data_IF_336513070967
#
_entry.id   IF_336513070967
#
_cell.length_a   1.000
_cell.length_b   1.000
_cell.length_c   1.000
_cell.angle_alpha   90.00
_cell.angle_beta   90.00
_cell.angle_gamma   90.00
#
_symmetry.space_group_name_H-M   'P 1'
#
loop_
_entity.id
_entity.type
_entity.pdbx_description
1 polymer ?
#
# COMPACT_ATOMS: atom_id res chain seq x y z
N UNK A 1 1.36 -10.99 30.96
CA UNK A 1 0.74 -10.42 29.88
C UNK A 1 2.21 -9.77 29.30
N UNK A 2 2.25 -9.95 28.53
CA UNK A 2 3.55 -9.44 27.73
C UNK A 2 3.50 -8.23 27.07
N UNK A 3 3.99 -7.46 27.21
CA UNK A 3 4.09 -5.72 26.06
C UNK A 3 5.14 -6.32 25.17
N UNK A 4 4.42 -6.26 24.30
CA UNK A 4 5.50 -6.33 22.82
C UNK A 4 5.73 -4.91 22.59
N UNK A 5 7.18 -4.23 22.25
CA UNK A 5 7.61 -3.29 21.91
C UNK A 5 7.75 -3.02 20.25
N UNK A 6 7.38 -3.77 19.71
CA UNK A 6 7.78 -3.72 18.43
C UNK A 6 6.71 -3.16 16.99
N UNK A 7 5.45 -2.60 17.06
CA UNK A 7 5.08 -2.37 17.14
C UNK A 7 5.10 -0.61 15.69
N UNK A 8 5.50 -0.88 14.87
CA UNK A 8 5.86 0.71 13.55
C UNK A 8 4.75 0.62 12.41
N UNK A 9 4.47 1.71 12.40
CA UNK A 9 3.10 2.41 11.87
C UNK A 9 4.03 3.14 10.56
N UNK A 10 3.71 2.84 9.25
CA UNK A 10 4.01 2.83 7.81
C UNK A 10 3.16 3.80 7.21
N UNK A 11 3.34 5.21 6.79
CA UNK A 11 2.48 5.99 5.94
C UNK A 11 2.58 5.53 4.60
N UNK A 12 1.21 5.86 4.16
CA UNK A 12 0.79 5.34 3.12
C UNK A 12 1.43 5.94 2.16
N UNK A 13 1.98 5.58 1.00
CA UNK A 13 2.25 5.82 -0.02
C UNK A 13 2.46 4.55 -0.98
N UNK A 14 1.87 3.60 -1.24
CA UNK A 14 1.74 2.45 -1.93
C UNK A 14 2.85 1.10 -1.25
N UNK A 15 2.50 1.55 0.30
CA UNK A 15 3.19 0.06 0.71
C UNK A 15 2.91 -1.17 -0.33
N UNK A 16 4.16 -1.33 -1.65
CA UNK A 16 4.58 -2.33 -2.48
C UNK A 16 4.77 -3.48 -1.66
N UNK A 17 4.49 -4.93 -2.33
CA UNK A 17 4.78 -5.96 -2.53
C UNK A 17 6.22 -5.84 -1.52
N UNK A 18 7.30 -5.25 -1.84
CA UNK A 18 8.13 -4.96 -1.15
C UNK A 18 8.60 -4.81 0.18
N UNK A 19 7.74 -3.58 0.18
CA UNK A 19 7.85 -3.21 1.95
C UNK A 19 7.08 -4.12 2.88
N UNK A 20 6.37 -4.99 2.49
CA UNK A 20 5.34 -5.84 3.00
C UNK A 20 6.27 -7.01 3.35
N UNK A 21 7.34 -7.08 2.66
CA UNK A 21 7.89 -8.38 2.55
C UNK A 21 9.38 -8.64 3.69
N UNK A 22 10.07 -7.30 3.22
CA UNK A 22 10.99 -6.57 4.64
C UNK A 22 10.28 -6.72 6.15
N UNK A 23 9.41 -6.17 6.35
CA UNK A 23 8.41 -5.82 7.64
C UNK A 23 8.33 -7.37 8.32
N UNK A 24 8.11 -8.67 7.26
CA UNK A 24 8.05 -10.13 7.54
C UNK A 24 9.38 -10.70 8.19
N UNK A 25 10.18 -10.27 7.18
CA UNK A 25 11.56 -10.84 7.74
C UNK A 25 12.40 -10.29 8.41
N UNK A 26 11.94 -8.97 9.00
CA UNK A 26 12.39 -8.26 10.26
C UNK A 26 11.83 -8.84 11.23
N UNK A 27 10.39 -9.49 11.47
CA UNK A 27 9.94 -9.99 12.88
C UNK A 27 8.66 -8.28 13.52
N UNK A 28 8.71 -7.56 11.92
CA UNK A 28 7.84 -6.00 12.61
C UNK A 28 6.37 -6.71 12.10
N UNK A 29 5.47 -6.29 13.52
CA UNK A 29 4.17 -5.78 13.04
C UNK A 29 3.42 -4.76 12.52
N UNK A 30 3.32 -4.71 11.60
CA UNK A 30 2.28 -3.76 11.01
C UNK A 30 1.08 -3.49 10.94
N UNK A 31 0.80 -2.08 11.49
CA UNK A 31 -0.63 -1.82 11.53
C UNK A 31 -1.09 -0.73 10.49
N UNK A 32 -1.64 -1.11 9.64
CA UNK A 32 -2.69 0.41 8.87
C UNK A 32 -3.64 0.54 9.06
N UNK A 33 -3.45 1.97 9.48
CA UNK A 33 -4.77 2.89 9.51
C UNK A 33 -5.33 3.71 8.53
N UNK A 34 -6.09 4.30 8.54
CA UNK A 34 -6.94 5.51 7.60
C UNK A 34 -5.83 6.90 7.69
N UNK A 35 -5.36 7.31 6.85
CA UNK A 35 -4.76 8.37 6.82
C UNK A 35 -5.93 9.62 7.43
N UNK A 36 -7.26 9.53 6.88
CA UNK A 36 -8.06 10.48 7.38
C UNK A 36 -8.06 10.49 8.77
N UNK A 37 -8.38 9.24 9.69
CA UNK A 37 -8.52 9.10 10.71
C UNK A 37 -7.58 9.62 11.92
N UNK A 38 -6.26 9.06 10.95
CA UNK A 38 -4.85 9.77 11.99
C UNK A 38 -5.10 11.35 11.44
N UNK A 39 -5.29 12.27 10.33
CA UNK A 39 -5.48 13.64 10.16
C UNK A 39 -6.65 14.32 11.30
N UNK A 40 -7.89 13.28 11.52
CA UNK A 40 -8.85 13.82 12.22
C UNK A 40 -8.28 13.67 13.95
N UNK A 41 -7.73 13.05 14.51
CA UNK A 41 -7.18 12.49 15.52
C UNK A 41 -6.13 13.80 16.04
N UNK A 42 -5.68 14.44 14.82
CA UNK A 42 -4.76 15.92 14.64
C UNK A 42 -5.25 16.95 14.65
N UNK A 43 -5.12 18.14 15.63
CA UNK A 43 -5.30 19.60 14.95
C UNK A 43 -5.32 19.16 13.17
N UNK A 44 -5.77 19.78 12.60
CA UNK A 44 -5.27 19.79 10.79
C UNK A 44 -4.79 20.94 10.44
N UNK A 45 -2.85 21.02 10.88
CA UNK A 45 -2.24 21.81 10.87
C UNK A 45 -1.27 21.41 9.53
N UNK A 46 -1.60 21.42 8.00
CA UNK A 46 -1.12 21.71 6.78
C UNK A 46 0.42 22.41 6.67
N UNK A 47 1.27 21.26 7.75
CA UNK A 47 2.33 21.88 7.31
C UNK A 47 3.66 20.77 7.04
N UNK A 48 4.01 21.11 5.86
CA UNK A 48 5.23 19.81 5.07
C UNK A 48 6.38 20.04 6.41
N UNK A 49 6.02 19.21 7.14
CA UNK A 49 7.76 18.58 8.06
C UNK A 49 7.03 17.14 8.43
N UNK A 50 8.21 16.46 7.43
CA UNK A 50 8.14 14.85 7.69
C UNK A 50 8.63 14.45 9.20
N UNK A 51 9.07 15.23 10.21
CA UNK A 51 9.54 14.81 11.78
C UNK A 51 8.18 15.33 12.33
N UNK A 52 8.02 16.27 11.91
CA UNK A 52 6.92 16.63 12.69
C UNK A 52 5.59 15.33 12.94
N UNK A 53 5.62 15.05 11.32
CA UNK A 53 4.46 13.90 11.18
C UNK A 53 4.79 12.85 11.16
N UNK A 54 6.34 11.94 11.57
CA UNK A 54 6.79 11.49 12.03
C UNK A 54 6.06 11.10 13.49
N UNK A 55 6.17 12.00 14.03
CA UNK A 55 6.47 12.22 15.93
C UNK A 55 4.80 12.29 16.07
N UNK A 56 4.07 12.87 15.52
CA UNK A 56 2.11 12.92 15.51
C UNK A 56 2.14 11.34 15.18
N UNK A 57 2.26 10.72 13.98
CA UNK A 57 1.63 9.49 14.34
C UNK A 57 2.51 8.62 15.07
N UNK A 58 3.70 8.23 15.50
CA UNK A 58 4.09 8.04 16.68
C UNK A 58 3.22 8.25 17.81
N UNK A 59 2.77 9.38 18.10
CA UNK A 59 2.12 9.55 19.40
C UNK A 59 0.25 8.95 19.07
N UNK A 60 -0.30 9.25 17.57
CA UNK A 60 -1.40 8.88 17.48
C UNK A 60 -1.00 6.99 17.93
N UNK A 61 -0.34 6.33 17.37
CA UNK A 61 -0.26 4.88 17.54
C UNK A 61 0.05 4.30 18.94
N UNK A 62 0.66 5.59 19.87
CA UNK A 62 1.07 5.02 21.35
C UNK A 62 -0.56 5.23 21.84
N UNK A 63 -1.23 6.10 21.64
CA UNK A 63 -2.74 6.25 21.95
C UNK A 63 -3.39 5.43 22.04
N UNK A 64 -3.45 5.16 20.53
CA UNK A 64 -4.71 4.17 20.13
C UNK A 64 -4.30 2.24 19.68
N UNK A 65 -3.13 2.75 20.41
CA UNK A 65 -2.25 0.80 20.72
C UNK A 65 -3.42 -0.40 20.76
N UNK A 66 -4.40 -0.04 21.49
CA UNK A 66 -5.92 -0.87 22.45
C UNK A 66 -6.56 -1.33 20.98
N UNK A 67 -6.61 -0.45 19.92
CA UNK A 67 -7.19 -0.55 18.28
C UNK A 67 -6.36 -0.84 17.47
N UNK A 68 -5.34 -0.99 17.59
CA UNK A 68 -4.07 -1.81 16.49
C UNK A 68 -4.58 -2.89 15.64
N UNK A 69 -5.12 -2.66 14.48
CA UNK A 69 -5.47 -3.73 13.93
C UNK A 69 -3.97 -4.31 13.04
N UNK A 70 -3.08 -5.41 13.36
CA UNK A 70 -2.15 -5.92 12.69
C UNK A 70 -2.77 -6.71 11.99
N UNK A 71 -2.07 -6.15 10.64
CA UNK A 71 -1.72 -6.43 9.13
C UNK A 71 -1.29 -7.82 8.69
N UNK A 72 -2.40 -8.46 8.43
CA UNK A 72 -1.65 -10.16 8.10
C UNK A 72 -1.61 -9.85 6.76
N UNK A 73 -0.16 -9.97 6.30
CA UNK A 73 0.52 -10.30 4.88
C UNK A 73 -0.41 -11.54 4.27
N UNK A 74 -1.22 -11.05 2.91
CA UNK A 74 -1.65 -12.39 2.13
C UNK A 74 -0.75 -13.64 1.84
N UNK A 75 -1.68 -14.76 2.05
CA UNK A 75 -0.82 -15.71 1.32
C UNK A 75 -0.29 -15.86 0.01
N UNK A 76 0.51 -16.23 -0.31
CA UNK A 76 1.49 -15.85 -1.18
C UNK A 76 0.79 -16.38 -2.57
N UNK A 77 0.15 -17.58 -2.62
CA UNK A 77 -0.89 -17.72 -3.38
C UNK A 77 -1.76 -16.51 -3.95
N UNK A 78 -2.04 -15.86 -3.12
CA UNK A 78 -3.37 -14.55 -3.10
C UNK A 78 -2.58 -13.71 -3.79
N UNK A 79 -1.13 -13.42 -3.41
CA UNK A 79 -0.27 -12.81 -3.80
C UNK A 79 0.13 -13.15 -5.44
N UNK A 80 0.70 -13.80 -5.93
CA UNK A 80 0.69 -14.63 -7.17
C UNK A 80 -0.29 -14.47 -8.04
N UNK A 81 -1.61 -14.78 -7.37
CA UNK A 81 -2.77 -14.46 -8.10
C UNK A 81 -3.38 -13.22 -8.36
N UNK A 82 -3.00 -11.75 -7.61
CA UNK A 82 -2.83 -11.08 -7.74
C UNK A 82 -1.87 -10.50 -8.82
N UNK A 83 -0.48 -10.49 -9.13
CA UNK A 83 0.37 -10.83 -10.08
C UNK A 83 -0.29 -11.31 -11.69
N UNK A 84 -0.31 -12.48 -11.32
CA UNK A 84 -0.98 -13.14 -13.19
C UNK A 84 -2.39 -11.93 -13.77
N UNK A 85 -3.49 -11.59 -12.38
CA UNK A 85 -4.35 -10.94 -12.49
C UNK A 85 -4.01 -9.32 -13.50
N UNK A 86 -2.82 -8.57 -12.87
CA UNK A 86 -2.33 -7.44 -13.32
C UNK A 86 -1.59 -7.55 -14.31
N UNK A 87 -0.75 -8.83 -14.59
CA UNK A 87 0.12 -9.60 -16.13
C UNK A 87 -1.10 -9.39 -16.99
N UNK A 88 -2.00 -10.25 -16.68
CA UNK A 88 -3.24 -10.48 -17.42
C UNK A 88 -4.40 -9.35 -18.25
N UNK A 89 -4.08 -8.54 -17.05
CA UNK A 89 -4.97 -6.56 -17.48
C UNK A 89 -3.92 -5.91 -18.31
N UNK A 90 -2.51 -6.18 -18.41
CA UNK A 90 -2.12 -5.40 -19.03
C UNK A 90 -1.48 -6.10 -20.85
N UNK A 91 -1.69 -7.23 -20.52
CA UNK A 91 -1.80 -7.93 -21.97
C UNK A 91 -2.99 -7.35 -22.65
N UNK A 92 -4.34 -7.86 -22.22
CA UNK A 92 -5.54 -7.45 -22.89
C UNK A 92 -5.35 -6.22 -23.19
N UNK A 93 -4.77 -4.76 -22.35
CA UNK A 93 -4.94 -3.60 -22.82
C UNK A 93 -3.60 -3.27 -24.00
N UNK A 94 -2.66 -4.25 -24.46
CA UNK A 94 -1.68 -4.17 -25.24
C UNK A 94 -2.31 -4.77 -26.30
N UNK A 95 -3.28 -6.18 -26.17
CA UNK A 95 -3.81 -6.52 -27.48
C UNK A 95 -4.83 -5.40 -27.94
N UNK A 96 -5.81 -4.99 -27.32
CA UNK A 96 -6.67 -3.83 -27.88
C UNK A 96 -5.90 -3.19 -28.47
N UNK A 97 -4.77 -2.28 -27.66
CA UNK A 97 -3.89 -1.21 -28.97
C UNK A 97 -3.31 -1.92 -29.99
N UNK A 98 -3.31 -3.17 -30.27
CA UNK A 98 -2.33 -3.59 -31.68
C UNK A 98 -3.80 -3.50 -32.51
N UNK A 99 -4.40 -4.17 -32.00
CA UNK A 99 -5.79 -4.41 -32.96
C UNK A 99 -6.27 -2.74 -33.63
N UNK A 100 -6.56 -2.00 -32.56
CA UNK A 100 -6.34 -0.69 -33.20
C UNK A 100 -5.54 -0.01 -34.62
N UNK A 101 -4.19 -0.73 -34.20
CA UNK A 101 -2.92 -0.15 -34.91
C UNK A 101 -3.23 -0.94 -36.36
N UNK A 102 -3.50 -2.10 -35.99
CA UNK A 102 -3.81 -2.99 -37.66
C UNK A 102 -4.95 -2.61 -38.15
N UNK A 103 -6.00 -2.31 -37.48
CA UNK A 103 -6.94 -1.24 -38.34
C UNK A 103 -7.16 -0.20 -39.01
N UNK A 104 -5.96 0.84 -38.09
CA UNK A 104 -5.56 1.92 -38.79
C UNK A 104 -4.64 1.78 -40.07
N UNK A 105 -3.52 0.70 -40.22
CA UNK A 105 -3.09 0.35 -41.22
C UNK A 105 -3.75 0.28 -42.51
N UNK A 106 -4.81 -1.07 -42.55
CA UNK A 106 -5.71 -1.27 -43.37
C UNK A 106 -6.54 -0.30 -43.98
N UNK A 107 -6.67 0.36 -43.04
CA UNK A 107 -7.17 1.87 -43.63
C UNK A 107 -6.89 2.92 -44.72
N UNK A 108 -5.17 3.19 -43.98
CA UNK A 108 -4.30 4.13 -45.43
C UNK A 108 -3.67 3.06 -46.29
N UNK A 109 -3.68 1.78 -46.43
CA UNK A 109 -3.30 1.46 -47.46
C UNK A 109 -4.59 1.33 -48.82
N UNK A 110 -5.49 2.45 -49.17
CA UNK A 110 -5.87 2.81 -50.17
C UNK A 110 -5.46 3.92 -50.36
#
# INVERSE_FOLDING_TARGET
MRKRPNCWHVRNTRVDIFGRCACRESGIDLWLENPAQIKHSSSVQRRKNDRLDARRIAAYGFRFQDKARLYNLPQENIMSLQQLTSERDMYVSDKSKYQGQLTDQERWHC
#
